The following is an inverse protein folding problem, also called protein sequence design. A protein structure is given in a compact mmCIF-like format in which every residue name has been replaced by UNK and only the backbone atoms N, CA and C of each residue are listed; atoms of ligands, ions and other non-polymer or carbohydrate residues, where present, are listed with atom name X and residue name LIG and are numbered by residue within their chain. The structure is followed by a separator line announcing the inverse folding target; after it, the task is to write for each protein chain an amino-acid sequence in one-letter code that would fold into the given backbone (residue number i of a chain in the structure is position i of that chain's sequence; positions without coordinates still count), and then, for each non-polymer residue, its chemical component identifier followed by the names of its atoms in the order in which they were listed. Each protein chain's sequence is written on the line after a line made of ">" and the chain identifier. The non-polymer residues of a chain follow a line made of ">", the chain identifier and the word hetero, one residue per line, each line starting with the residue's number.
data_IF_750015791198
#
_entry.id   IF_750015791198
#
_cell.length_a   1.000
_cell.length_b   1.000
_cell.length_c   1.000
_cell.angle_alpha   90.00
_cell.angle_beta   90.00
_cell.angle_gamma   90.00
#
_symmetry.space_group_name_H-M   'P 1'
#
loop_
_entity.id
_entity.type
_entity.pdbx_description
1 polymer ?
#
# COMPACT_ATOMS: atom_id res chain seq x y z
N UNK A 1 -2.12 -5.59 9.16
CA UNK A 1 -1.95 -7.41 8.74
C UNK A 1 -2.70 -7.85 7.83
N UNK A 2 -1.93 -7.98 6.59
CA UNK A 2 -2.92 -8.74 5.70
C UNK A 2 -3.24 -10.00 5.79
N UNK A 3 -4.50 -9.69 5.37
CA UNK A 3 -5.25 -11.21 5.09
C UNK A 3 -4.87 -12.42 4.28
N UNK A 4 -5.92 -13.85 3.91
CA UNK A 4 -5.29 -14.25 2.74
C UNK A 4 -6.29 -13.65 1.68
N UNK A 5 -7.56 -13.39 2.25
CA UNK A 5 -8.03 -12.85 1.16
C UNK A 5 -7.85 -11.47 0.62
N UNK A 6 -6.78 -10.83 0.99
CA UNK A 6 -6.19 -9.44 0.62
C UNK A 6 -4.82 -10.11 -0.35
N UNK A 7 -4.20 -11.66 -0.32
CA UNK A 7 -2.98 -11.77 -0.99
C UNK A 7 -3.89 -13.09 -2.40
N UNK A 8 -5.16 -12.84 -2.10
CA UNK A 8 -5.83 -13.41 -3.53
C UNK A 8 -6.05 -12.17 -4.20
N UNK A 9 -6.73 -11.20 -4.01
CA UNK A 9 -7.20 -10.20 -4.57
C UNK A 9 -5.99 -9.58 -5.35
N UNK A 10 -4.53 -9.38 -4.92
CA UNK A 10 -3.74 -9.15 -5.64
C UNK A 10 -3.44 -10.33 -6.52
N UNK A 11 -3.37 -11.39 -6.45
CA UNK A 11 -3.03 -12.90 -7.32
C UNK A 11 -4.03 -13.13 -8.41
N UNK A 12 -5.37 -12.34 -8.24
CA UNK A 12 -6.50 -12.32 -8.77
C UNK A 12 -5.66 -11.41 -10.50
N UNK A 13 -5.41 -10.25 -9.58
CA UNK A 13 -4.96 -8.77 -10.62
C UNK A 13 -4.24 -9.56 -11.36
N UNK A 14 -3.13 -10.28 -11.22
CA UNK A 14 -1.97 -10.43 -11.86
C UNK A 14 -2.09 -11.82 -12.40
N UNK A 15 -3.26 -12.59 -12.46
CA UNK A 15 -3.87 -13.43 -13.34
C UNK A 15 -4.37 -13.15 -14.06
N UNK A 16 -4.62 -11.64 -13.86
CA UNK A 16 -6.08 -11.37 -14.98
C UNK A 16 -5.59 -10.59 -15.82
N UNK A 17 -3.72 -10.66 -16.28
CA UNK A 17 -2.86 -10.06 -16.65
C UNK A 17 -2.20 -8.50 -16.15
N UNK A 18 -2.37 -7.88 -15.20
CA UNK A 18 -1.57 -7.14 -14.92
C UNK A 18 -0.41 -7.03 -14.21
N UNK A 19 0.55 -6.00 -14.78
CA UNK A 19 1.85 -6.04 -14.34
C UNK A 19 1.89 -5.71 -13.07
N UNK A 20 1.56 -5.03 -12.81
CA UNK A 20 1.72 -4.33 -10.79
C UNK A 20 0.77 -4.33 -10.50
N UNK A 21 0.69 -4.37 -8.93
CA UNK A 21 -0.69 -4.56 -8.32
C UNK A 21 -0.67 -3.94 -6.75
N UNK A 22 -0.96 -3.04 -6.39
CA UNK A 22 -0.63 -2.61 -5.07
C UNK A 22 -2.29 -2.31 -4.51
N UNK A 23 -2.05 -3.06 -3.55
CA UNK A 23 -3.53 -2.44 -2.31
C UNK A 23 -3.33 -1.34 -1.92
N UNK A 24 -5.00 -0.30 -1.88
CA UNK A 24 -4.88 0.68 -1.63
C UNK A 24 -6.21 0.70 -0.52
N UNK A 25 -6.44 1.89 0.26
CA UNK A 25 -7.27 2.39 0.98
C UNK A 25 -7.37 3.78 0.68
N UNK A 26 -8.50 4.54 0.51
CA UNK A 26 -9.10 5.96 0.55
C UNK A 26 -8.11 6.43 1.85
N UNK A 27 -7.25 7.69 1.90
CA UNK A 27 -7.25 8.32 2.66
C UNK A 27 -8.09 9.42 3.03
N UNK A 28 -8.42 9.37 4.69
CA UNK A 28 -9.13 9.90 5.30
C UNK A 28 -8.68 11.05 5.52
N UNK A 29 -7.70 11.20 6.02
CA UNK A 29 -7.02 12.50 6.83
C UNK A 29 -7.30 13.48 6.47
N UNK A 30 -7.15 14.69 6.87
CA UNK A 30 -7.22 15.86 6.40
C UNK A 30 -5.71 16.33 6.03
N UNK A 31 -5.12 16.32 4.59
CA UNK A 31 -3.75 16.44 4.42
C UNK A 31 -3.42 17.53 3.94
N UNK A 32 -2.17 17.94 4.91
CA UNK A 32 -1.66 19.50 4.68
C UNK A 32 -0.03 19.65 3.70
N UNK A 33 0.48 20.30 3.16
CA UNK A 33 1.31 21.10 2.15
C UNK A 33 2.44 21.35 3.28
N UNK A 34 3.32 21.69 3.60
CA UNK A 34 4.12 22.91 4.38
C UNK A 34 5.11 23.61 3.31
N UNK A 35 4.47 25.13 3.08
CA UNK A 35 5.04 25.90 2.17
C UNK A 35 6.26 25.90 2.79
N UNK A 36 6.79 26.28 1.91
CA UNK A 36 8.79 27.31 1.96
C UNK A 36 8.37 28.37 3.36
N UNK A 37 7.51 29.09 3.18
CA UNK A 37 7.23 30.61 4.28
C UNK A 37 6.75 29.98 5.71
N UNK A 38 6.41 28.10 5.77
CA UNK A 38 5.85 27.77 7.20
C UNK A 38 4.39 27.68 7.16
N UNK A 39 3.75 28.49 5.96
CA UNK A 39 2.55 27.97 6.41
C UNK A 39 2.12 26.73 5.84
N UNK A 40 0.70 26.15 6.04
CA UNK A 40 -0.23 25.08 5.88
C UNK A 40 -0.80 24.94 4.64
N UNK A 41 -1.18 24.44 3.55
CA UNK A 41 -1.91 24.80 2.59
C UNK A 41 -2.49 23.32 2.51
N UNK A 42 -4.45 23.45 2.46
CA UNK A 42 -5.20 22.10 2.11
C UNK A 42 -4.24 21.27 1.27
N UNK A 43 -4.11 20.18 1.13
CA UNK A 43 -4.32 19.12 -0.11
C UNK A 43 -5.84 18.37 0.10
N UNK A 44 -6.11 18.44 -1.61
CA UNK A 44 -7.19 17.82 -2.00
C UNK A 44 -6.91 16.47 -1.75
N UNK A 45 -7.95 15.31 -1.07
CA UNK A 45 -7.68 13.95 -1.06
C UNK A 45 -8.79 13.23 -1.87
N UNK A 46 -9.40 13.68 -2.49
CA UNK A 46 -10.07 13.12 -3.89
C UNK A 46 -9.26 12.32 -4.60
N UNK A 47 -9.53 11.03 -4.72
CA UNK A 47 -8.26 9.95 -5.70
C UNK A 47 -7.35 9.71 -4.80
N UNK A 48 -7.00 10.25 -3.78
CA UNK A 48 -5.84 10.03 -2.58
C UNK A 48 -5.93 8.69 -2.43
N UNK A 49 -4.93 7.72 -2.33
CA UNK A 49 -5.12 6.61 -1.81
C UNK A 49 -4.00 6.37 -0.86
N UNK A 50 -4.00 5.52 0.36
CA UNK A 50 -2.88 5.22 0.96
C UNK A 50 -2.42 3.67 0.07
N UNK A 51 -1.23 3.37 0.02
CA UNK A 51 -0.63 2.33 -0.69
C UNK A 51 -0.20 1.42 0.70
N UNK A 52 -0.26 0.18 0.33
CA UNK A 52 -0.41 -0.97 1.17
C UNK A 52 0.50 -1.99 0.67
N UNK A 53 0.97 -3.22 1.50
CA UNK A 53 1.48 -4.25 1.60
C UNK A 53 0.58 -5.52 1.23
N UNK A 54 0.64 -7.40 0.84
CA UNK A 54 1.43 -7.02 -0.10
C UNK A 54 1.47 -6.52 -1.42
N UNK A 55 2.39 -6.39 -2.24
CA UNK A 55 2.66 -5.48 -3.96
C UNK A 55 3.21 -6.50 -4.38
N UNK A 56 2.16 -6.78 -5.28
CA UNK A 56 2.75 -7.78 -6.29
C UNK A 56 3.29 -7.32 -7.33
N UNK A 57 3.67 -8.30 -8.30
CA UNK A 57 4.27 -7.96 -9.75
C UNK A 57 4.84 -9.58 -10.48
N UNK A 58 4.56 -8.87 -11.45
CA UNK A 58 5.08 -10.34 -12.28
C UNK A 58 6.57 -10.24 -12.35
N UNK A 59 7.07 -11.17 -12.55
CA UNK A 59 8.70 -11.39 -11.91
C UNK A 59 9.71 -10.77 -13.03
N UNK A 60 9.23 -10.57 -13.98
CA UNK A 60 9.77 -9.91 -15.16
C UNK A 60 10.00 -8.42 -14.47
N UNK A 61 8.78 -7.97 -14.20
CA UNK A 61 8.85 -6.65 -13.62
C UNK A 61 9.73 -6.46 -12.52
N UNK A 62 9.33 -7.11 -11.61
CA UNK A 62 10.12 -6.91 -10.26
C UNK A 62 11.91 -6.96 -10.75
N UNK A 63 11.98 -8.01 -11.60
CA UNK A 63 13.45 -7.68 -12.06
C UNK A 63 14.10 -6.69 -12.42
N UNK A 64 13.24 -6.30 -13.09
CA UNK A 64 13.51 -4.64 -13.89
C UNK A 64 14.11 -3.45 -13.05
N UNK A 65 12.74 -3.71 -11.85
CA UNK A 65 12.90 -2.75 -11.15
C UNK A 65 13.82 -2.70 -9.98
N UNK A 66 14.26 -3.94 -9.74
CA UNK A 66 15.40 -3.87 -8.67
C UNK A 66 17.15 -3.94 -9.68
N UNK A 67 16.87 -3.62 -11.07
CA UNK A 67 18.19 -4.15 -11.60
C UNK A 67 18.64 -2.28 -11.98
N UNK A 68 17.77 -1.59 -11.34
CA UNK A 68 18.43 0.51 -11.81
C UNK A 68 17.63 0.82 -10.44
N UNK A 69 18.81 1.52 -9.94
CA UNK A 69 18.25 2.25 -8.82
C UNK A 69 17.37 3.53 -9.11
N UNK A 70 15.98 3.14 -8.19
CA UNK A 70 15.68 4.71 -8.03
C UNK A 70 15.01 4.41 -6.50
N UNK A 71 15.21 6.01 -6.59
CA UNK A 71 14.62 6.68 -4.77
C UNK A 71 13.03 7.00 -5.54
N UNK A 72 12.54 5.36 -4.64
CA UNK A 72 11.24 5.53 -4.14
C UNK A 72 10.85 5.15 -3.23
N UNK A 73 9.35 5.17 -2.36
CA UNK A 73 9.34 4.89 -0.73
C UNK A 73 8.85 3.60 -1.31
N UNK A 74 8.64 2.86 -2.19
CA UNK A 74 8.18 1.67 -2.49
C UNK A 74 7.87 0.82 -3.81
N UNK A 75 8.07 -0.47 -4.13
CA UNK A 75 8.26 -1.24 -5.57
C UNK A 75 7.11 -1.08 -6.05
N UNK A 76 6.04 -0.24 -5.76
CA UNK A 76 4.94 0.38 -6.60
C UNK A 76 5.16 1.08 -7.48
N UNK A 77 5.82 2.33 -6.76
CA UNK A 77 6.52 3.83 -7.28
C UNK A 77 7.52 3.44 -7.85
N UNK A 78 8.28 2.46 -7.98
CA UNK A 78 9.68 2.05 -8.45
C UNK A 78 9.14 2.05 -9.62
N UNK A 79 8.02 0.59 -9.72
CA UNK A 79 7.33 0.04 -11.21
C UNK A 79 6.82 1.21 -11.64
N UNK A 80 6.14 2.27 -11.22
CA UNK A 80 5.33 3.47 -11.80
C UNK A 80 6.92 4.51 -12.42
N UNK A 81 8.07 4.61 -11.93
CA UNK A 81 8.86 5.43 -12.54
C UNK A 81 9.41 5.07 -13.63
N UNK A 82 9.50 3.57 -13.91
CA UNK A 82 9.91 3.05 -15.14
C UNK A 82 9.01 2.55 -15.95
N UNK A 83 7.55 3.40 -16.22
CA UNK A 83 6.69 3.41 -17.10
C UNK A 83 5.45 1.98 -16.81
N UNK A 84 5.42 1.23 -16.18
CA UNK A 84 4.71 0.60 -15.87
C UNK A 84 3.69 0.39 -15.25
N UNK A 85 2.35 0.03 -16.12
CA UNK A 85 0.93 0.55 -15.03
C UNK A 85 1.16 -0.35 -14.21
N UNK A 86 0.38 0.56 -12.81
CA UNK A 86 0.81 -0.12 -11.21
C UNK A 86 -1.09 0.07 -11.16
N UNK A 87 -2.06 -0.88 -10.93
CA UNK A 87 -3.09 -0.64 -11.20
C UNK A 87 -3.66 -0.99 -9.54
N UNK A 88 -4.56 -0.73 -8.66
CA UNK A 88 -5.02 -1.02 -7.09
C UNK A 88 -5.61 -1.97 -7.05
N UNK A 89 -5.84 -2.66 -6.10
CA UNK A 89 -6.79 -3.72 -5.48
C UNK A 89 -7.36 -2.99 -4.31
N UNK A 90 -8.54 -3.46 -3.83
CA UNK A 90 -9.09 -2.77 -2.50
C UNK A 90 -8.38 -3.24 -1.51
N UNK A 91 -7.65 -2.69 -0.45
CA UNK A 91 -6.67 -2.83 0.87
C UNK A 91 -7.78 -3.28 1.56
N UNK A 92 -7.23 -2.92 3.36
CA UNK A 92 -8.11 -3.75 4.41
C UNK A 92 -7.28 -2.36 5.24
N UNK A 93 -8.24 -1.74 6.03
CA UNK A 93 -8.49 -0.99 7.17
C UNK A 93 -7.16 -1.84 8.34
N UNK A 94 -7.71 -2.65 8.70
CA UNK A 94 -6.89 -3.52 9.50
C UNK A 94 -5.51 -3.93 9.12
N UNK A 95 -4.94 -3.92 7.87
CA UNK A 95 -4.09 -4.03 7.27
C UNK A 95 -2.54 -2.70 7.46
N UNK A 96 -2.62 -3.14 8.94
CA UNK A 96 -1.51 -1.76 9.69
C UNK A 96 -0.03 -2.37 9.13
N UNK A 97 0.60 -1.82 9.11
CA UNK A 97 2.16 -1.30 8.91
C UNK A 97 2.35 -1.30 10.26
N UNK A 98 3.51 -1.85 10.68
CA UNK A 98 4.07 -1.96 12.44
C UNK A 98 5.27 -0.85 11.80
N UNK A 99 5.57 0.66 12.29
CA UNK A 99 6.69 0.98 12.07
C UNK A 99 7.59 1.59 13.40
N UNK A 100 6.15 1.69 14.58
CA UNK A 100 6.83 1.85 15.65
C UNK A 100 6.40 1.41 16.69
N UNK A 101 7.03 1.80 17.89
CA UNK A 101 6.03 0.33 18.97
C UNK A 101 4.80 0.99 19.56
N UNK A 102 3.90 1.97 19.07
CA UNK A 102 2.22 2.36 19.34
C UNK A 102 1.84 1.58 18.20
N UNK A 103 2.44 1.13 17.16
CA UNK A 103 2.01 0.19 16.17
C UNK A 103 1.57 -0.91 16.40
N UNK A 104 2.67 -1.35 17.35
CA UNK A 104 2.49 -2.62 18.07
C UNK A 104 1.80 -3.17 18.77
N UNK A 105 1.26 -2.20 19.46
CA UNK A 105 -0.06 -2.38 20.71
C UNK A 105 -1.51 -2.30 19.59
N UNK A 106 -1.25 -1.54 18.93
CA UNK A 106 -2.67 -1.41 17.74
C UNK A 106 -2.55 -3.41 17.12
N UNK A 107 -1.38 -3.40 16.58
CA UNK A 107 -1.18 -4.63 15.55
C UNK A 107 -1.71 -6.12 17.19
N UNK A 108 -1.72 -5.63 18.07
CA UNK A 108 -2.15 -6.85 18.90
C UNK A 108 -3.00 -6.84 19.12
N UNK A 109 -3.99 -6.12 19.40
CA UNK A 109 -5.42 -4.96 19.55
C UNK A 109 -5.91 -6.10 18.14
N UNK A 110 -5.56 -5.97 17.19
CA UNK A 110 -6.46 -6.52 15.95
C UNK A 110 -6.25 -7.64 16.19
N UNK A 111 -4.74 -8.60 16.21
CA UNK A 111 -4.70 -9.90 16.12
C UNK A 111 -5.60 -10.63 16.94
N UNK A 112 -5.40 -10.06 18.83
CA UNK A 112 -6.54 -10.62 19.37
C UNK A 112 -7.83 -10.79 18.72
N UNK A 113 -8.84 -9.35 18.20
CA UNK A 113 -10.11 -9.63 17.86
C UNK A 113 -10.09 -10.93 16.97
N UNK A 114 -9.20 -10.50 15.59
CA UNK A 114 -9.16 -12.01 15.02
C UNK A 114 -9.63 -13.37 15.52
N UNK A 115 -8.53 -13.36 16.40
CA UNK A 115 -8.63 -14.80 16.93
C UNK A 115 -10.43 -14.95 17.88
N UNK A 116 -11.09 -14.27 18.34
CA UNK A 116 -12.17 -13.98 18.78
C UNK A 116 -12.75 -14.21 18.03
N UNK A 117 -13.10 -13.78 17.03
CA UNK A 117 -14.08 -13.63 15.42
C UNK A 117 -14.15 -15.41 14.88
N UNK A 118 -12.62 -15.99 15.28
CA UNK A 118 -12.73 -16.78 14.41
C UNK A 118 -13.20 -18.14 14.94
N UNK A 119 -13.63 -17.71 16.59
CA UNK A 119 -13.89 -19.02 17.20
C UNK A 119 -15.63 -19.18 17.07
#
# INVERSE_FOLDING_TARGET
>A
MATPALFRRVVDALVAGEEAVVPVVPVVDSLKRLEEDGSLHSVPREGMFAAQTPQGFRAQVLRAVHSVCVETTDDGGAAEAMGFRVVPVEGEQTNLKITNAADLVVARALAQFRIEEAK
#
